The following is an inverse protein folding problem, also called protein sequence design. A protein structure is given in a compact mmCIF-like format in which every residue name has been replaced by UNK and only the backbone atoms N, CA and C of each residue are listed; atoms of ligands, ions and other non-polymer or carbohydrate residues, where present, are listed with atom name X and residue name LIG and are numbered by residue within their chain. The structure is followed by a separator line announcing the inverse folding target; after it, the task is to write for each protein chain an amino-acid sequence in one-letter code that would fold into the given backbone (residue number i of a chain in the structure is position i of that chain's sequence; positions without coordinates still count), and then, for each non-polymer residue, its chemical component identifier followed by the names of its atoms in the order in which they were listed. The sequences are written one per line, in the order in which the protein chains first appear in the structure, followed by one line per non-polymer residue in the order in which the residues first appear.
data_IF_290419752270
#
_entry.id   IF_290419752270
#
_cell.length_a   1.000
_cell.length_b   1.000
_cell.length_c   1.000
_cell.angle_alpha   90.00
_cell.angle_beta   90.00
_cell.angle_gamma   90.00
#
_symmetry.space_group_name_H-M   'P 1'
#
loop_
_entity.id
_entity.type
_entity.pdbx_description
1 polymer ?
#
# COMPACT_ATOMS: atom_id res chain seq x y z
N UNK A 1 -3.19 -8.06 -2.62
CA UNK A 1 -3.93 -7.49 -1.82
C UNK A 1 -4.28 -5.98 -2.22
N UNK A 2 -4.97 -5.50 -1.91
CA UNK A 2 -5.51 -4.08 -1.79
C UNK A 2 -4.54 -2.93 -1.07
N UNK A 3 -4.72 -1.57 -1.80
CA UNK A 3 -4.03 -0.32 -0.99
C UNK A 3 -5.03 0.76 -1.42
N UNK A 4 -5.01 1.99 -0.47
CA UNK A 4 -4.92 3.13 -0.85
C UNK A 4 -3.84 3.85 -1.20
N UNK A 5 -4.54 4.84 -1.56
CA UNK A 5 -3.29 5.72 -1.98
C UNK A 5 -3.75 7.36 -2.70
N UNK A 6 -2.70 8.20 -2.86
CA UNK A 6 -2.81 9.30 -3.65
C UNK A 6 -2.63 9.40 -4.83
N UNK A 7 -3.99 9.42 -5.72
CA UNK A 7 -4.07 8.80 -6.86
C UNK A 7 -3.42 10.35 -8.04
N UNK A 8 -2.99 11.39 -7.18
CA UNK A 8 -2.13 11.92 -8.18
C UNK A 8 -0.90 11.93 -7.87
N UNK A 9 -0.30 10.61 -7.42
CA UNK A 9 0.78 10.19 -7.21
C UNK A 9 0.83 9.00 -7.98
N UNK A 10 -0.12 7.86 -6.98
CA UNK A 10 0.08 6.60 -7.86
C UNK A 10 -1.30 6.73 -8.67
N UNK A 11 -1.75 6.61 -9.73
CA UNK A 11 -3.20 6.35 -10.15
C UNK A 11 -3.95 5.26 -9.84
N UNK A 12 -5.79 5.00 -9.46
CA UNK A 12 -6.24 3.97 -8.87
C UNK A 12 -6.23 2.54 -10.26
N UNK A 13 -5.82 1.45 -9.73
CA UNK A 13 -5.81 0.32 -11.02
C UNK A 13 -4.67 -0.32 -10.95
N UNK A 14 -3.48 1.08 -10.56
CA UNK A 14 -2.30 0.37 -10.54
C UNK A 14 -1.90 -0.68 -10.07
N UNK A 15 -1.03 -1.54 -10.50
CA UNK A 15 -0.10 -2.55 -9.91
C UNK A 15 0.67 -2.22 -9.51
N UNK A 16 1.30 -2.40 -7.73
CA UNK A 16 2.49 -2.00 -7.19
C UNK A 16 3.17 -2.97 -6.45
N UNK A 17 4.41 -3.10 -5.97
CA UNK A 17 5.22 -3.90 -5.84
C UNK A 17 5.86 -3.72 -4.76
N UNK A 18 6.29 -3.67 -3.74
CA UNK A 18 6.55 -3.58 -2.36
C UNK A 18 7.31 -4.77 -2.04
N UNK A 19 9.24 -4.41 -2.04
CA UNK A 19 9.42 -6.14 -2.12
C UNK A 19 8.44 -7.60 -2.74
N UNK A 20 8.48 -8.36 -2.16
CA UNK A 20 7.83 -9.59 -2.64
C UNK A 20 6.52 -9.06 -2.81
N UNK A 21 5.76 -8.47 -1.89
CA UNK A 21 4.13 -7.46 -1.93
C UNK A 21 3.73 -7.19 -3.20
N UNK A 22 2.32 -8.06 -3.82
CA UNK A 22 1.81 -7.30 -4.92
C UNK A 22 0.48 -6.68 -4.67
N UNK A 23 0.46 -5.53 -4.54
CA UNK A 23 -0.68 -4.62 -4.42
C UNK A 23 -2.09 -4.29 -5.71
N UNK A 24 -2.64 -3.95 -5.45
CA UNK A 24 -3.48 -2.98 -6.55
C UNK A 24 -4.09 -1.99 -5.84
N UNK A 25 -3.54 -0.64 -6.67
CA UNK A 25 -4.38 0.25 -6.06
C UNK A 25 -5.62 0.82 -6.24
N UNK A 26 -6.54 0.48 -5.19
CA UNK A 26 -8.41 0.67 -5.55
C UNK A 26 -8.97 1.94 -4.50
N UNK A 27 -8.28 2.16 -3.61
CA UNK A 27 -9.23 3.11 -2.69
C UNK A 27 -8.17 4.07 -2.48
N UNK A 28 -8.96 5.55 -1.77
CA UNK A 28 -8.30 6.67 -1.42
C UNK A 28 -8.94 7.11 0.06
N UNK A 29 -7.35 7.80 0.81
CA UNK A 29 -7.98 8.59 2.14
C UNK A 29 -7.82 9.99 2.12
N UNK A 30 -8.40 10.68 2.92
CA UNK A 30 -8.04 12.20 3.11
C UNK A 30 -6.35 12.46 4.38
N UNK A 31 -6.11 11.10 5.21
CA UNK A 31 -4.72 10.72 5.57
C UNK A 31 -3.64 10.11 4.75
N UNK A 32 -4.21 9.57 3.69
CA UNK A 32 -3.29 9.25 2.71
C UNK A 32 -3.12 9.61 1.09
N UNK A 33 -1.49 10.67 1.57
CA UNK A 33 -1.67 11.80 0.55
C UNK A 33 0.24 12.00 -0.08
N UNK A 34 0.08 12.25 -1.03
CA UNK A 34 1.66 12.04 -1.54
C UNK A 34 2.36 10.23 -1.52
N UNK A 35 3.13 10.16 -0.73
CA UNK A 35 3.94 9.14 -1.33
C UNK A 35 3.59 8.00 0.14
N UNK A 36 2.05 8.18 0.28
CA UNK A 36 1.72 7.43 1.48
C UNK A 36 0.98 6.49 1.05
N UNK A 37 1.17 4.94 1.22
CA UNK A 37 0.27 3.97 1.11
C UNK A 37 -0.13 3.02 2.01
N UNK A 38 -1.83 3.13 2.05
CA UNK A 38 -2.42 2.44 3.48
C UNK A 38 -2.40 1.01 2.69
N UNK A 39 -2.24 -0.26 3.37
CA UNK A 39 -2.10 -1.63 3.12
C UNK A 39 -3.38 -2.13 3.67
N UNK A 40 -4.28 -2.41 2.57
CA UNK A 40 -5.65 -3.48 3.31
C UNK A 40 -4.76 -4.18 3.92
N UNK A 41 -4.84 -5.34 5.06
CA UNK A 41 -4.58 -6.35 5.76
C UNK A 41 -5.90 -7.05 6.09
N UNK A 42 -5.71 -8.30 5.90
CA UNK A 42 -7.28 -9.24 5.82
C UNK A 42 -6.81 -10.17 7.00
N UNK A 43 -7.28 -9.96 7.96
CA UNK A 43 -7.07 -10.36 10.12
C UNK A 43 -7.25 -9.07 10.63
N UNK A 44 -6.52 -9.53 12.33
CA UNK A 44 -6.96 -8.71 12.91
C UNK A 44 -6.11 -7.30 13.11
N UNK A 45 -6.41 -6.41 13.70
CA UNK A 45 -5.10 -5.39 14.38
C UNK A 45 -4.12 -5.46 14.71
N UNK A 46 -4.12 -6.65 15.87
CA UNK A 46 -2.85 -7.42 16.05
C UNK A 46 -1.91 -7.76 15.71
N UNK A 47 -2.36 -8.80 14.54
CA UNK A 47 -1.57 -9.39 13.25
C UNK A 47 -0.97 -8.70 12.63
N UNK A 48 -1.85 -7.20 11.67
CA UNK A 48 -1.26 -6.41 11.03
C UNK A 48 -0.22 -5.43 11.98
N UNK A 49 -0.19 -4.95 13.14
CA UNK A 49 0.72 -4.22 13.89
C UNK A 49 2.37 -5.37 13.97
N UNK A 50 1.49 -6.71 13.88
CA UNK A 50 3.32 -7.33 14.17
C UNK A 50 3.47 -7.66 13.02
N UNK A 51 3.13 -8.12 12.05
CA UNK A 51 3.40 -7.73 10.59
C UNK A 51 4.16 -6.45 10.09
N UNK A 52 3.96 -5.28 10.59
CA UNK A 52 4.19 -4.10 9.86
C UNK A 52 5.71 -3.82 10.98
N UNK A 53 5.84 -4.54 12.39
CA UNK A 53 6.99 -4.53 13.66
C UNK A 53 8.17 -5.43 12.71
N UNK A 54 7.58 -6.55 12.07
CA UNK A 54 8.91 -6.89 11.11
C UNK A 54 9.49 -6.52 9.63
N UNK A 55 7.85 -5.76 9.15
CA UNK A 55 8.51 -5.71 7.38
C UNK A 55 9.40 -3.69 7.67
N UNK A 56 8.49 -3.20 8.46
CA UNK A 56 9.05 -1.67 8.75
C UNK A 56 8.32 -0.83 7.80
N UNK A 57 7.99 0.36 8.23
CA UNK A 57 7.53 1.51 7.67
C UNK A 57 7.31 2.36 6.28
N UNK A 58 8.08 1.70 5.63
CA UNK A 58 8.88 2.31 4.76
C UNK A 58 9.50 1.85 3.92
N UNK A 59 9.46 1.70 2.49
CA UNK A 59 10.15 0.21 1.74
C UNK A 59 9.91 1.44 -0.10
N UNK A 60 10.80 1.15 -0.83
CA UNK A 60 10.85 1.26 -2.56
C UNK A 60 9.79 0.19 -2.83
N UNK A 61 8.95 1.28 -3.82
CA UNK A 61 7.97 0.87 -4.68
C UNK A 61 8.08 0.85 -5.89
N UNK A 62 8.01 0.04 -6.77
CA UNK A 62 7.82 -0.20 -7.83
C UNK A 62 6.52 -0.02 -8.29
N UNK A 63 5.60 0.97 -9.55
CA UNK A 63 4.54 0.94 -10.04
C UNK A 63 4.88 0.85 -11.67
N UNK A 64 3.57 -0.83 -11.36
CA UNK A 64 4.09 -1.32 -13.13
C UNK A 64 2.25 -0.58 -13.62
N UNK A 65 3.21 0.77 -14.60
CA UNK A 65 1.77 1.29 -15.70
C UNK A 65 1.98 0.63 -16.71
N UNK A 66 0.92 -0.33 -16.92
CA UNK A 66 0.06 -0.50 -18.39
C UNK A 66 0.18 0.87 -19.81
#
# INVERSE_FOLDING_TARGET
MTCAVDPAVIPLGSVLYVGDLQLVAIDTGSAVSGEVIDIFYDGTQEEARAWLAGFGDTAAVWVCQG
#
